data_IF_192386889544
#
_entry.id   IF_192386889544
#
_cell.length_a   1.000
_cell.length_b   1.000
_cell.length_c   1.000
_cell.angle_alpha   90.00
_cell.angle_beta   90.00
_cell.angle_gamma   90.00
#
_symmetry.space_group_name_H-M   'P 1'
#
loop_
_entity.id
_entity.type
_entity.pdbx_description
1 polymer ?
#
# COMPACT_ATOMS: atom_id res chain seq x y z
N UNK A 1 -11.78 -56.00 15.38
CA UNK A 1 -12.85 -54.90 14.93
C UNK A 1 -11.68 -53.43 14.34
N UNK A 2 -10.82 -53.51 13.85
CA UNK A 2 -11.10 -51.55 13.81
C UNK A 2 -11.74 -51.26 13.42
N UNK A 3 -12.25 -50.23 13.97
CA UNK A 3 -12.43 -48.70 13.35
C UNK A 3 -11.96 -48.25 13.04
N UNK A 4 -11.28 -47.79 11.68
CA UNK A 4 -11.23 -46.59 10.67
C UNK A 4 -11.52 -45.47 11.00
N UNK A 5 -10.95 -44.12 11.18
CA UNK A 5 -11.52 -43.18 11.29
C UNK A 5 -11.94 -42.25 10.23
N UNK A 6 -13.33 -42.34 10.33
CA UNK A 6 -13.79 -41.73 8.62
C UNK A 6 -13.07 -40.65 7.96
N UNK A 7 -12.76 -40.48 6.75
CA UNK A 7 -12.40 -40.05 5.84
C UNK A 7 -13.76 -38.54 6.12
N UNK A 8 -14.09 -37.83 6.58
CA UNK A 8 -14.77 -37.25 6.32
C UNK A 8 -14.61 -35.86 6.89
N UNK A 9 -12.93 -35.38 5.99
CA UNK A 9 -12.63 -33.87 5.80
C UNK A 9 -13.88 -33.31 5.10
N UNK A 10 -14.67 -32.62 6.14
CA UNK A 10 -15.54 -31.59 5.07
C UNK A 10 -15.24 -30.66 4.60
N UNK A 11 -16.49 -30.00 3.56
CA UNK A 11 -16.05 -28.52 2.75
C UNK A 11 -15.72 -27.65 3.75
N UNK A 12 -14.92 -26.70 3.26
CA UNK A 12 -15.09 -25.28 4.39
C UNK A 12 -16.00 -24.77 4.35
N UNK A 13 -16.15 -24.23 5.46
CA UNK A 13 -17.27 -23.49 6.08
C UNK A 13 -16.86 -22.33 5.70
N UNK A 14 -17.37 -21.53 5.10
CA UNK A 14 -17.32 -20.54 4.09
C UNK A 14 -17.91 -19.10 5.03
N UNK A 15 -18.94 -19.62 5.56
CA UNK A 15 -19.53 -18.56 6.20
C UNK A 15 -19.31 -18.46 7.76
N UNK A 16 -18.78 -19.36 8.19
CA UNK A 16 -17.95 -18.87 9.74
C UNK A 16 -17.06 -18.35 9.50
N UNK A 17 -16.23 -19.00 8.56
CA UNK A 17 -14.62 -18.22 7.99
C UNK A 17 -14.77 -16.55 7.45
N UNK A 18 -15.71 -16.20 7.06
CA UNK A 18 -16.28 -14.69 6.48
C UNK A 18 -17.15 -14.19 7.82
N UNK A 19 -17.52 -14.61 8.51
CA UNK A 19 -18.13 -13.91 9.85
C UNK A 19 -16.41 -13.71 11.06
N UNK A 20 -15.57 -14.74 10.78
CA UNK A 20 -14.75 -14.50 11.41
C UNK A 20 -13.75 -13.35 10.40
N UNK A 21 -13.86 -13.51 9.62
CA UNK A 21 -12.67 -12.10 8.58
C UNK A 21 -13.55 -10.62 9.20
N UNK A 22 -14.78 -10.53 9.32
CA UNK A 22 -16.07 -9.60 9.25
C UNK A 22 -15.87 -9.10 10.85
N UNK A 23 -15.17 -10.02 11.77
CA UNK A 23 -15.16 -9.87 13.00
C UNK A 23 -14.08 -9.39 13.18
N UNK A 24 -13.25 -9.59 12.59
CA UNK A 24 -11.46 -8.98 12.68
C UNK A 24 -11.62 -7.59 12.16
N UNK A 25 -12.41 -7.40 10.96
CA UNK A 25 -12.23 -5.77 10.10
C UNK A 25 -12.99 -4.89 11.41
N UNK A 26 -13.86 -5.57 12.32
CA UNK A 26 -14.66 -4.69 13.12
C UNK A 26 -13.35 -4.36 14.20
N UNK A 27 -12.89 -5.44 14.73
CA UNK A 27 -11.74 -5.05 16.14
C UNK A 27 -10.79 -4.67 15.50
N UNK A 28 -10.61 -4.15 14.30
CA UNK A 28 -9.11 -3.68 14.05
C UNK A 28 -9.82 -2.79 12.60
N UNK A 29 -10.68 -2.26 12.26
CA UNK A 29 -11.02 -1.33 11.36
C UNK A 29 -9.81 -0.74 10.07
N UNK A 30 -9.08 -0.41 10.72
CA UNK A 30 -7.64 0.30 9.93
C UNK A 30 -6.88 -0.72 9.37
N UNK A 31 -7.39 -2.09 9.35
CA UNK A 31 -7.14 -2.87 8.46
C UNK A 31 -7.70 -3.90 7.53
N UNK A 32 -9.31 -3.63 7.91
CA UNK A 32 -10.63 -3.87 6.73
C UNK A 32 -9.48 -3.85 5.03
N UNK A 33 -9.56 -2.86 4.67
CA UNK A 33 -9.03 -3.14 3.64
C UNK A 33 -7.73 -4.02 3.33
N UNK A 34 -7.09 -4.58 3.99
CA UNK A 34 -6.49 -5.76 3.73
C UNK A 34 -6.68 -7.13 3.79
N UNK A 35 -7.69 -6.72 4.92
CA UNK A 35 -8.59 -8.36 5.32
C UNK A 35 -9.08 -8.13 4.33
N UNK A 36 -9.67 -8.02 3.31
CA UNK A 36 -10.63 -7.99 2.33
C UNK A 36 -10.19 -7.97 0.72
N UNK A 37 -8.81 -7.76 0.66
CA UNK A 37 -7.70 -7.88 -0.48
C UNK A 37 -7.25 -9.27 -0.49
N UNK A 38 -7.60 -9.77 0.51
CA UNK A 38 -6.64 -11.55 0.41
C UNK A 38 -7.54 -12.37 0.39
N UNK A 39 -7.24 -12.82 -0.91
CA UNK A 39 -7.86 -13.96 -1.52
C UNK A 39 -7.90 -15.38 -1.51
N UNK A 40 -9.01 -16.25 -0.56
CA UNK A 40 -8.74 -17.58 0.10
C UNK A 40 -8.89 -18.82 -0.44
N UNK A 41 -7.87 -19.44 -0.60
CA UNK A 41 -7.71 -20.77 -0.97
C UNK A 41 -7.71 -21.91 0.39
N UNK A 42 -8.68 -22.58 -0.31
CA UNK A 42 -9.00 -23.84 0.04
C UNK A 42 -8.30 -25.22 0.42
N UNK A 43 -7.12 -25.37 1.10
CA UNK A 43 -6.36 -26.45 1.14
C UNK A 43 -6.39 -27.22 2.12
N UNK A 44 -6.16 -28.70 1.93
CA UNK A 44 -5.95 -29.40 2.91
C UNK A 44 -4.25 -30.09 3.79
N UNK A 45 -3.90 -29.41 2.54
CA UNK A 45 -2.27 -29.29 3.12
C UNK A 45 -1.57 -28.61 3.73
N UNK A 46 -2.30 -27.26 3.93
CA UNK A 46 -1.78 -26.43 5.28
C UNK A 46 -2.47 -27.10 6.59
N UNK A 47 -2.06 -26.41 7.96
CA UNK A 47 -2.43 -27.22 9.12
C UNK A 47 -3.57 -26.50 9.85
N UNK A 48 -3.18 -25.02 9.61
CA UNK A 48 -3.86 -24.04 9.87
C UNK A 48 -4.79 -22.98 9.01
N UNK A 49 -3.82 -21.92 9.05
CA UNK A 49 -4.81 -20.82 7.74
C UNK A 49 -2.83 -20.43 7.80
N UNK A 50 -2.48 -20.04 6.16
CA UNK A 50 -0.98 -19.54 6.10
C UNK A 50 -1.47 -18.26 4.84
N UNK A 51 -0.09 -17.46 4.46
CA UNK A 51 -0.25 -16.56 3.44
C UNK A 51 1.31 -16.95 2.48
N UNK A 52 0.93 -16.35 1.36
CA UNK A 52 1.66 -17.04 0.69
C UNK A 52 2.70 -15.03 0.34
N UNK A 53 3.37 -14.82 -0.77
CA UNK A 53 3.46 -13.64 -0.85
C UNK A 53 3.04 -12.90 -1.92
N UNK A 54 1.86 -13.72 -2.49
CA UNK A 54 1.01 -12.99 -3.65
C UNK A 54 -0.21 -12.81 -2.49
N UNK A 55 -0.28 -12.77 -1.84
CA UNK A 55 -1.59 -12.53 -0.87
C UNK A 55 -2.46 -12.85 -0.83
N UNK A 56 -2.42 -14.35 -1.39
CA UNK A 56 -3.48 -15.55 -0.85
C UNK A 56 -3.23 -15.93 0.69
N UNK A 57 -4.53 -16.33 0.85
CA UNK A 57 -4.80 -17.08 2.55
C UNK A 57 -5.08 -18.34 1.89
N UNK A 58 -4.56 -19.18 2.13
CA UNK A 58 -4.76 -21.16 2.33
C UNK A 58 -5.27 -21.24 3.57
N UNK A 59 -5.87 -22.16 3.69
CA UNK A 59 -7.33 -22.35 5.03
C UNK A 59 -6.97 -23.83 5.11
N UNK A 60 -7.08 -24.76 5.72
CA UNK A 60 -7.38 -25.84 6.43
C UNK A 60 -9.17 -25.73 6.86
N UNK A 61 -9.78 -26.61 5.73
CA UNK A 61 -11.53 -26.61 6.50
C UNK A 61 -11.36 -27.51 7.89
N UNK A 62 -10.64 -28.48 8.06
CA UNK A 62 -10.49 -28.76 9.71
C UNK A 62 -9.76 -28.39 10.78
N UNK A 63 -9.29 -27.01 10.23
CA UNK A 63 -8.96 -25.97 11.02
C UNK A 63 -10.19 -25.20 11.40
N UNK A 64 -10.99 -24.60 10.35
CA UNK A 64 -11.84 -23.87 10.47
C UNK A 64 -12.98 -24.42 11.23
N UNK A 65 -13.37 -25.67 11.37
CA UNK A 65 -14.24 -26.41 11.99
C UNK A 65 -13.70 -26.52 13.59
N UNK A 66 -12.73 -26.84 13.59
CA UNK A 66 -12.45 -26.73 14.93
C UNK A 66 -12.42 -25.19 15.88
N UNK A 67 -12.16 -24.56 15.35
CA UNK A 67 -11.32 -23.07 15.83
C UNK A 67 -12.85 -22.40 16.24
N UNK A 68 -13.04 -21.60 17.30
CA UNK A 68 -14.11 -20.65 17.48
C UNK A 68 -14.43 -19.30 16.25
N UNK A 69 -15.35 -18.55 16.54
CA UNK A 69 -15.22 -17.26 15.33
C UNK A 69 -14.30 -16.21 15.68
N UNK A 70 -14.22 -16.05 17.16
CA UNK A 70 -13.50 -15.00 17.85
C UNK A 70 -11.78 -14.97 18.12
N UNK A 71 -12.00 -16.48 18.12
CA UNK A 71 -10.43 -17.09 17.45
C UNK A 71 -9.60 -16.40 16.11
N UNK A 72 -10.46 -17.22 15.07
CA UNK A 72 -10.85 -17.12 13.99
C UNK A 72 -10.25 -15.56 13.16
N UNK A 73 -10.94 -15.00 13.94
CA UNK A 73 -10.63 -13.86 13.78
C UNK A 73 -9.32 -13.12 13.93
N UNK A 74 -8.56 -13.63 15.13
CA UNK A 74 -7.31 -13.05 15.68
C UNK A 74 -6.72 -13.53 14.62
N UNK A 75 -6.27 -15.14 13.86
CA UNK A 75 -6.00 -15.69 12.60
C UNK A 75 -5.84 -14.61 11.82
N UNK A 76 -7.21 -14.48 11.73
CA UNK A 76 -7.27 -13.29 10.18
C UNK A 76 -6.25 -12.31 10.18
N UNK A 77 -6.28 -11.48 11.35
CA UNK A 77 -5.12 -10.41 11.53
C UNK A 77 -3.95 -10.72 11.61
N UNK A 78 -3.43 -11.60 12.43
CA UNK A 78 -2.19 -12.32 12.53
C UNK A 78 -1.69 -12.65 10.48
N UNK A 79 -2.37 -13.63 10.40
CA UNK A 79 -2.06 -13.59 8.93
C UNK A 79 -1.88 -12.47 7.71
N UNK A 80 -2.97 -11.38 8.07
CA UNK A 80 -2.24 -10.18 7.10
C UNK A 80 -1.73 -9.63 7.80
N UNK A 81 -1.35 -9.32 8.93
CA UNK A 81 0.02 -8.81 9.35
C UNK A 81 1.37 -8.84 8.73
N UNK A 82 1.56 -10.16 8.82
CA UNK A 82 2.81 -10.83 8.04
C UNK A 82 2.91 -9.98 6.43
N UNK A 83 1.67 -9.65 5.98
CA UNK A 83 1.88 -9.46 4.60
C UNK A 83 2.00 -7.82 4.45
N UNK A 84 0.95 -7.03 5.21
CA UNK A 84 1.85 -5.11 5.76
C UNK A 84 2.73 -5.49 5.74
N UNK A 85 3.63 -6.11 6.84
CA UNK A 85 4.84 -6.05 7.76
C UNK A 85 5.54 -6.28 6.39
N UNK A 86 5.38 -6.75 5.44
CA UNK A 86 6.69 -7.65 4.72
C UNK A 86 7.41 -8.48 5.34
N UNK A 87 6.88 -9.56 6.35
CA UNK A 87 8.12 -10.22 7.08
C UNK A 87 8.62 -11.09 5.97
N UNK A 88 8.19 -11.96 4.42
CA UNK A 88 9.08 -12.52 4.29
C UNK A 88 9.91 -11.50 3.22
N UNK A 89 9.66 -10.39 2.69
CA UNK A 89 10.37 -9.58 2.01
C UNK A 89 11.99 -9.35 3.12
N UNK A 90 11.36 -8.97 4.44
CA UNK A 90 12.60 -8.64 5.35
C UNK A 90 13.41 -9.42 5.85
N UNK A 91 12.63 -10.83 5.85
CA UNK A 91 13.34 -12.15 5.86
C UNK A 91 14.30 -12.25 5.37
N UNK A 92 13.91 -12.00 3.97
CA UNK A 92 14.92 -12.29 2.80
C UNK A 92 16.19 -11.42 2.58
N UNK A 93 16.43 -10.17 3.13
CA UNK A 93 16.74 -9.18 3.34
C UNK A 93 17.50 -9.75 4.15
N UNK A 94 17.47 -9.66 5.18
CA UNK A 94 18.38 -10.53 6.61
C UNK A 94 18.87 -11.67 6.21
N UNK A 95 18.49 -12.86 5.39
CA UNK A 95 18.88 -13.85 5.05
C UNK A 95 20.36 -13.55 4.20
N UNK A 96 20.35 -12.53 3.47
CA UNK A 96 21.10 -12.03 2.79
C UNK A 96 22.12 -11.40 2.79
N UNK A 97 22.15 -10.61 4.10
CA UNK A 97 23.10 -9.86 4.89
C UNK A 97 23.75 -10.79 5.84
N UNK A 98 23.14 -11.59 6.43
CA UNK A 98 23.68 -12.72 6.97
C UNK A 98 24.01 -13.94 6.97
N UNK A 99 23.57 -14.08 5.37
CA UNK A 99 24.41 -15.83 5.27
C UNK A 99 23.17 -16.78 5.50
N UNK A 100 21.99 -16.18 6.25
CA UNK A 100 21.31 -17.33 6.53
C UNK A 100 20.19 -17.91 5.53
N UNK A 101 20.62 -19.36 4.95
CA UNK A 101 20.02 -20.34 4.23
C UNK A 101 19.12 -21.53 4.62
N UNK A 102 19.28 -21.81 5.92
CA UNK A 102 18.89 -23.47 6.57
C UNK A 102 17.09 -23.23 6.80
N UNK A 103 16.65 -24.30 6.07
CA UNK A 103 14.75 -24.43 6.53
C UNK A 103 15.18 -23.94 8.13
N UNK A 104 15.97 -23.86 9.20
CA UNK A 104 15.72 -23.44 10.45
C UNK A 104 15.79 -21.53 10.62
N UNK A 105 16.47 -21.04 9.97
CA UNK A 105 16.77 -20.46 9.55
C UNK A 105 15.41 -19.42 8.96
N UNK A 106 14.73 -20.29 8.67
CA UNK A 106 13.28 -20.08 7.87
C UNK A 106 12.06 -20.15 8.60
N UNK A 107 12.31 -21.33 9.94
CA UNK A 107 11.22 -21.55 11.33
C UNK A 107 12.13 -20.30 11.77
N UNK A 108 13.36 -19.59 12.31
CA UNK A 108 13.69 -18.60 13.17
C UNK A 108 12.86 -17.17 12.56
N UNK A 109 12.96 -17.35 11.41
CA UNK A 109 12.56 -15.86 11.17
C UNK A 109 10.80 -15.82 10.81
N UNK A 110 9.52 -16.94 10.83
CA UNK A 110 8.75 -17.48 11.08
C UNK A 110 8.06 -16.85 12.65
N UNK A 111 8.92 -17.62 13.29
CA UNK A 111 8.73 -17.58 14.79
C UNK A 111 8.95 -15.90 15.49
N UNK A 112 10.24 -15.32 14.97
CA UNK A 112 10.62 -13.77 15.28
C UNK A 112 9.14 -13.45 14.53
N UNK A 113 8.83 -13.45 13.67
CA UNK A 113 7.64 -12.44 12.95
C UNK A 113 6.44 -12.47 13.44
N UNK A 114 6.04 -13.96 14.07
CA UNK A 114 4.95 -14.27 15.48
C UNK A 114 5.57 -13.55 16.41
N UNK A 115 6.37 -13.09 17.08
CA UNK A 115 6.74 -12.23 18.08
C UNK A 115 6.47 -11.05 17.81
N UNK A 116 6.54 -10.49 16.68
CA UNK A 116 6.64 -9.16 16.37
C UNK A 116 4.93 -8.57 16.14
N UNK A 117 4.06 -9.68 15.43
CA UNK A 117 2.23 -9.36 15.89
C UNK A 117 1.75 -9.59 17.00
N UNK A 118 2.25 -11.00 17.43
CA UNK A 118 1.53 -11.24 18.45
C UNK A 118 1.77 -10.04 19.80
N UNK A 119 2.37 -9.62 19.66
CA UNK A 119 2.58 -8.83 20.83
C UNK A 119 1.85 -7.49 20.51
N UNK A 120 1.01 -6.97 19.46
CA UNK A 120 0.12 -5.80 19.51
C UNK A 120 -1.87 -6.70 19.03
N UNK A 121 -1.83 -7.63 18.45
CA UNK A 121 -2.85 -8.23 17.81
C UNK A 121 -3.88 -8.47 18.43
N UNK A 122 -3.98 -8.78 19.54
CA UNK A 122 -4.97 -9.28 20.78
C UNK A 122 -5.12 -8.28 21.64
N UNK A 123 -6.98 -8.24 22.35
CA UNK A 123 -7.30 -7.57 22.94
C UNK A 123 -8.20 -6.34 22.14
N UNK A 124 -9.20 -6.51 23.01
CA UNK A 124 -10.18 -5.22 22.15
C UNK A 124 -11.01 -5.65 20.95
N UNK A 125 -11.60 -6.69 21.70
CA UNK A 125 -12.37 -7.66 20.65
C UNK A 125 -11.53 -9.04 20.00
N UNK A 126 -10.25 -9.26 19.84
CA UNK A 126 -9.56 -10.12 19.75
C UNK A 126 -9.25 -11.28 20.99
N UNK A 127 -9.29 -12.45 20.40
CA UNK A 127 -9.14 -12.95 21.83
C UNK A 127 -7.54 -14.29 21.44
N UNK A 128 -6.84 -14.04 22.43
CA UNK A 128 -5.50 -14.70 22.03
C UNK A 128 -5.52 -16.38 21.43
N UNK A 129 -5.57 -17.14 20.39
CA UNK A 129 -5.56 -18.54 20.63
C UNK A 129 -4.58 -19.36 21.46
N UNK A 130 -4.97 -20.35 22.25
CA UNK A 130 -3.81 -21.21 22.61
C UNK A 130 -2.60 -21.43 21.98
N UNK A 131 -1.55 -21.38 22.27
CA UNK A 131 -0.46 -21.71 21.54
C UNK A 131 0.14 -20.56 20.67
N UNK A 132 -0.37 -19.21 21.02
CA UNK A 132 -0.26 -18.21 20.21
C UNK A 132 1.83 -17.71 20.89
N UNK A 133 2.56 -17.97 20.01
CA UNK A 133 3.75 -17.39 20.49
C UNK A 133 4.28 -15.76 20.89
N UNK A 134 4.81 -16.14 22.39
CA UNK A 134 5.11 -14.38 22.58
C UNK A 134 6.56 -14.60 23.01
N UNK A 135 7.00 -12.75 23.11
CA UNK A 135 8.59 -12.84 23.25
C UNK A 135 8.89 -13.60 24.66
N UNK A 136 8.05 -13.54 25.84
CA UNK A 136 8.50 -13.64 26.82
C UNK A 136 8.59 -15.58 27.05
N UNK A 137 7.60 -16.12 26.48
CA UNK A 137 7.91 -17.69 26.14
C UNK A 137 9.24 -17.66 25.84
N UNK A 138 10.41 -16.88 24.99
CA UNK A 138 11.69 -16.95 24.74
C UNK A 138 12.44 -16.41 25.66
N UNK A 139 12.11 -15.71 26.44
CA UNK A 139 12.91 -15.16 27.51
C UNK A 139 13.42 -13.82 27.04
N UNK A 140 12.56 -13.14 25.82
CA UNK A 140 12.73 -12.11 25.03
C UNK A 140 12.54 -10.79 25.20
N UNK A 141 12.39 -9.54 24.99
CA UNK A 141 12.14 -8.91 25.27
C UNK A 141 10.62 -8.10 24.47
N UNK A 142 9.61 -7.77 24.91
CA UNK A 142 8.44 -7.62 24.43
C UNK A 142 8.56 -6.02 23.44
N UNK A 143 8.13 -6.45 22.23
CA UNK A 143 7.88 -5.02 21.36
C UNK A 143 9.16 -4.79 20.48
N UNK A 144 9.71 -5.61 19.90
CA UNK A 144 11.02 -5.81 18.83
C UNK A 144 10.91 -5.95 17.54
N UNK A 145 11.33 -5.27 16.69
CA UNK A 145 10.89 -6.00 15.13
C UNK A 145 11.39 -7.53 15.11
N UNK A 146 11.11 -8.49 14.26
CA UNK A 146 11.27 -9.65 13.58
C UNK A 146 13.35 -9.95 13.18
N UNK A 147 13.58 -8.67 13.07
CA UNK A 147 15.13 -8.46 13.14
C UNK A 147 15.99 -8.36 14.13
N UNK A 148 15.83 -8.14 14.94
CA UNK A 148 16.16 -8.33 16.41
C UNK A 148 15.76 -9.62 17.22
N UNK A 149 14.73 -9.83 16.73
CA UNK A 149 14.30 -11.31 17.51
C UNK A 149 14.70 -12.79 16.56
N UNK A 150 15.39 -12.83 15.09
CA UNK A 150 15.91 -13.49 14.74
C UNK A 150 16.82 -13.66 15.35
N UNK A 151 17.91 -12.77 16.21
CA UNK A 151 19.12 -12.80 16.64
C UNK A 151 19.15 -13.84 17.86
N UNK A 152 17.68 -12.95 18.65
CA UNK A 152 17.97 -13.59 20.17
C UNK A 152 17.22 -15.48 20.36
N UNK A 153 16.94 -15.99 18.75
CA UNK A 153 16.20 -16.89 18.50
C UNK A 153 17.19 -18.23 18.18
N UNK A 154 17.17 -18.90 19.22
CA UNK A 154 17.82 -20.22 19.19
C UNK A 154 16.87 -21.61 18.76
N UNK A 155 17.22 -22.51 18.21
CA UNK A 155 16.47 -23.69 17.64
C UNK A 155 16.97 -25.00 18.81
N UNK A 156 16.21 -25.22 20.05
CA UNK A 156 16.14 -25.74 20.82
C UNK A 156 15.30 -25.97 22.12
N UNK A 157 15.30 -26.22 23.32
CA UNK A 157 14.30 -26.81 24.22
C UNK A 157 13.01 -26.06 24.35
N UNK A 158 13.21 -24.49 24.25
CA UNK A 158 12.16 -23.16 24.46
C UNK A 158 11.45 -23.30 23.03
N UNK A 159 11.68 -23.59 21.79
CA UNK A 159 11.15 -23.85 20.76
C UNK A 159 11.17 -25.19 19.90
N UNK A 160 11.42 -26.25 20.32
CA UNK A 160 11.12 -27.76 20.36
C UNK A 160 9.84 -27.87 19.92
N UNK A 161 8.51 -27.00 20.43
CA UNK A 161 6.92 -27.31 20.74
C UNK A 161 6.75 -26.06 19.41
N UNK A 162 7.97 -25.48 18.75
CA UNK A 162 7.04 -24.41 17.76
C UNK A 162 7.26 -24.77 16.07
N UNK A 163 8.48 -26.47 16.32
CA UNK A 163 8.64 -26.55 14.68
C UNK A 163 7.37 -26.89 14.51
N UNK A 164 6.38 -27.26 14.44
CA UNK A 164 5.20 -27.32 13.33
C UNK A 164 4.96 -25.76 12.87
N UNK A 165 5.24 -24.64 13.35
CA UNK A 165 4.52 -23.41 13.12
C UNK A 165 4.82 -23.09 11.45
N UNK A 166 3.88 -22.85 11.07
CA UNK A 166 3.78 -22.68 9.61
C UNK A 166 2.92 -21.24 9.07
N UNK A 167 3.06 -20.52 9.50
CA UNK A 167 2.29 -19.43 8.67
C UNK A 167 2.64 -19.16 6.95
N UNK A 168 3.61 -19.85 6.14
CA UNK A 168 3.58 -19.74 4.65
C UNK A 168 4.75 -18.85 4.33
N UNK A 169 4.73 -18.91 2.98
CA UNK A 169 6.32 -18.36 2.14
C UNK A 169 5.81 -16.44 2.50
N UNK A 170 4.46 -16.08 2.61
CA UNK A 170 4.26 -14.51 3.25
C UNK A 170 5.10 -14.19 4.83
N UNK A 171 4.94 -15.65 5.05
CA UNK A 171 5.58 -14.77 6.73
C UNK A 171 7.39 -15.00 6.80
N UNK A 172 8.24 -16.41 6.21
CA UNK A 172 9.25 -16.58 5.82
C UNK A 172 9.84 -16.37 4.89
N UNK A 173 9.49 -16.14 3.79
CA UNK A 173 10.07 -16.36 2.32
C UNK A 173 10.54 -18.11 1.59
N UNK A 174 10.33 -18.82 2.50
CA UNK A 174 9.94 -19.96 2.10
C UNK A 174 8.98 -20.41 1.41
N UNK A 175 9.00 -20.71 0.22
CA UNK A 175 7.84 -21.61 -0.56
C UNK A 175 7.65 -22.71 -0.47
N UNK A 176 6.10 -23.24 -0.19
CA UNK A 176 5.59 -24.11 0.41
C UNK A 176 4.76 -25.16 -0.80
N UNK A 177 4.77 -26.51 -0.78
CA UNK A 177 4.58 -26.83 -2.14
C UNK A 177 2.96 -26.60 -2.31
N UNK A 178 2.28 -26.04 -1.59
CA UNK A 178 1.00 -25.82 -1.30
C UNK A 178 0.60 -24.51 -1.83
N UNK A 179 1.82 -23.80 -2.18
CA UNK A 179 1.66 -21.90 -2.80
C UNK A 179 1.51 -22.15 -4.38
N UNK A 180 0.49 -21.33 -4.78
CA UNK A 180 -0.04 -21.70 -6.06
C UNK A 180 1.25 -20.86 -7.15
N UNK A 181 2.58 -20.95 -6.48
CA UNK A 181 3.79 -19.37 -7.02
C UNK A 181 2.82 -18.26 -7.40
N UNK A 182 3.70 -17.83 -8.41
CA UNK A 182 3.20 -15.97 -9.20
C UNK A 182 2.29 -16.77 -10.54
N UNK A 183 2.36 -17.39 -11.39
CA UNK A 183 1.37 -17.61 -12.14
C UNK A 183 0.09 -18.31 -11.68
N UNK A 184 0.35 -18.44 -10.59
CA UNK A 184 -1.47 -18.94 -9.62
C UNK A 184 -2.33 -17.87 -10.25
N UNK A 185 -3.49 -18.30 -9.91
CA UNK A 185 -4.84 -17.74 -10.34
C UNK A 185 -5.19 -16.38 -8.46
N UNK A 186 -5.54 -15.34 -8.80
CA UNK A 186 -6.15 -14.72 -7.66
C UNK A 186 -4.91 -14.14 -6.90
N UNK A 187 -3.45 -14.32 -7.44
CA UNK A 187 -2.90 -13.30 -6.34
C UNK A 187 -2.55 -12.08 -6.65
N UNK A 188 -2.38 -11.09 -5.87
CA UNK A 188 -2.18 -9.58 -6.12
C UNK A 188 -1.11 -9.47 -6.91
N UNK A 189 -0.78 -8.49 -7.55
CA UNK A 189 0.20 -7.63 -8.59
C UNK A 189 0.19 -6.30 -7.24
N UNK A 190 2.19 -6.54 -7.47
CA UNK A 190 2.78 -6.37 -6.51
C UNK A 190 2.57 -4.11 -6.11
N UNK A 191 2.26 -3.84 -7.05
CA UNK A 191 1.39 -2.57 -7.52
C UNK A 191 0.11 -2.57 -6.59
N UNK A 192 -1.14 -3.69 -6.79
CA UNK A 192 -1.78 -3.57 -5.85
C UNK A 192 -1.69 -3.91 -4.22
N UNK A 193 -0.54 -5.04 -4.18
CA UNK A 193 -0.14 -5.59 -3.10
C UNK A 193 0.37 -3.49 -1.95
N UNK A 194 0.86 -2.93 -2.85
CA UNK A 194 1.24 -1.82 -2.25
C UNK A 194 0.33 -0.50 -2.44
N UNK A 195 -0.69 -0.45 -3.40
CA UNK A 195 -2.02 0.19 -2.48
C UNK A 195 -2.79 -0.29 -1.40
N UNK A 196 -2.92 -1.45 -1.55
CA UNK A 196 -3.59 -2.11 -0.12
C UNK A 196 -2.84 -1.31 1.29
N UNK A 197 -1.35 -1.86 1.05
CA UNK A 197 -0.76 -1.50 2.42
C UNK A 197 -0.69 0.01 2.32
N UNK A 198 -0.72 1.15 1.16
CA UNK A 198 -0.70 2.93 1.02
C UNK A 198 -1.95 2.83 2.27
N UNK A 199 -3.01 2.42 1.81
CA UNK A 199 -4.57 2.53 1.95
C UNK A 199 -4.95 2.21 3.56
N UNK A 200 -3.96 1.05 3.86
CA UNK A 200 -3.79 0.95 5.50
C UNK A 200 -3.00 2.34 6.27
N UNK A 201 -2.12 2.00 5.87
CA UNK A 201 -0.75 3.33 6.50
C UNK A 201 -1.66 4.79 6.39
N UNK A 202 -2.47 5.50 5.16
CA UNK A 202 -3.38 6.80 5.12
C UNK A 202 -4.58 6.24 6.51
N UNK A 203 -5.29 5.01 6.47
CA UNK A 203 -6.26 4.75 7.87
C UNK A 203 -5.48 4.86 8.99
N UNK A 204 -4.81 4.68 9.40
CA UNK A 204 -4.15 5.15 10.06
C UNK A 204 -3.47 6.18 10.67
N UNK A 205 -2.76 6.87 9.84
CA UNK A 205 -2.46 8.41 9.84
C UNK A 205 -3.28 9.23 9.79
N UNK A 206 -4.67 9.35 9.46
CA UNK A 206 -5.58 9.99 9.33
C UNK A 206 -6.52 9.99 10.38
N UNK A 207 -7.13 8.58 10.93
CA UNK A 207 -7.90 8.35 12.06
C UNK A 207 -6.92 7.27 13.29
N UNK A 208 -6.23 7.75 13.44
CA UNK A 208 -5.00 6.74 14.96
C UNK A 208 -5.77 6.19 15.58
N UNK A 209 -6.99 6.70 16.36
CA UNK A 209 -7.84 6.26 17.05
C UNK A 209 -7.23 4.87 18.13
N UNK A 210 -7.74 4.18 18.18
CA UNK A 210 -7.19 3.04 19.24
C UNK A 210 -6.26 2.26 18.38
N UNK A 211 -5.43 2.53 17.40
CA UNK A 211 -4.55 1.96 16.95
C UNK A 211 -3.04 1.82 17.86
N UNK A 212 -2.60 0.60 17.70
CA UNK A 212 -1.59 0.36 18.72
C UNK A 212 -0.22 1.04 18.30
N UNK A 213 0.69 1.36 19.06
CA UNK A 213 1.65 2.09 18.58
C UNK A 213 2.51 1.23 17.81
N UNK A 214 2.93 0.09 17.47
CA UNK A 214 3.73 -0.59 16.35
C UNK A 214 3.07 -0.40 15.35
N UNK A 215 1.77 -0.21 15.28
CA UNK A 215 1.17 -0.01 13.99
C UNK A 215 1.30 1.37 13.41
N UNK A 216 1.25 2.45 14.79
CA UNK A 216 1.19 3.74 14.30
C UNK A 216 2.81 4.11 13.68
N UNK A 217 3.68 3.31 14.09
CA UNK A 217 5.07 3.49 13.42
C UNK A 217 5.37 2.94 12.19
N UNK A 218 4.49 1.90 12.29
CA UNK A 218 4.59 0.95 10.90
C UNK A 218 4.03 2.09 9.93
N UNK A 219 2.78 2.82 10.21
CA UNK A 219 2.38 3.40 9.23
C UNK A 219 2.76 4.47 9.03
N UNK A 220 3.69 5.47 9.68
CA UNK A 220 4.91 6.24 9.51
C UNK A 220 5.99 6.12 8.55
N UNK A 221 6.70 5.22 8.99
CA UNK A 221 8.01 4.54 8.41
C UNK A 221 7.31 3.83 6.87
N UNK A 222 6.46 3.01 6.73
CA UNK A 222 6.16 2.53 5.88
C UNK A 222 5.54 2.95 4.26
N UNK A 223 5.97 4.31 4.18
CA UNK A 223 6.01 5.35 3.33
C UNK A 223 6.69 6.67 3.64
N UNK A 224 7.76 7.32 2.84
CA UNK A 224 8.48 8.38 2.96
C UNK A 224 7.51 9.62 3.40
N UNK A 225 7.88 10.24 4.23
CA UNK A 225 7.17 12.17 4.25
C UNK A 225 6.99 12.67 3.21
N UNK A 226 5.26 12.93 2.33
CA UNK A 226 4.90 13.60 1.08
C UNK A 226 5.23 15.05 1.03
N UNK A 227 5.53 15.43 -0.02
CA UNK A 227 6.22 16.63 -0.25
C UNK A 227 5.28 18.05 0.24
N UNK A 228 5.67 19.12 0.47
CA UNK A 228 5.14 20.12 1.18
C UNK A 228 3.66 20.63 -0.69
N UNK A 229 3.35 19.50 -1.07
CA UNK A 229 2.20 19.84 -2.24
C UNK A 229 1.51 21.61 -1.85
N UNK A 230 1.43 21.89 -0.76
CA UNK A 230 0.83 23.04 -0.80
C UNK A 230 1.15 24.14 -0.99
N UNK A 231 2.94 24.22 -0.72
CA UNK A 231 4.11 24.98 -1.72
C UNK A 231 4.13 25.25 -2.79
N UNK A 232 4.43 23.77 -3.68
CA UNK A 232 4.14 23.15 -4.79
C UNK A 232 3.44 23.61 -5.49
N UNK A 233 2.15 23.45 -4.80
CA UNK A 233 1.18 23.97 -5.64
C UNK A 233 0.60 25.34 -5.64
N UNK A 234 1.44 26.08 -4.75
CA UNK A 234 0.71 27.71 -3.80
C UNK A 234 0.91 28.34 -5.12
N UNK A 235 1.59 28.61 -6.67
CA UNK A 235 1.49 29.49 -6.92
C UNK A 235 0.51 29.50 -7.92
N UNK A 236 -0.54 27.86 -8.26
CA UNK A 236 -1.32 27.57 -8.80
C UNK A 236 -3.07 28.09 -7.81
N UNK A 237 -2.84 27.68 -6.70
CA UNK A 237 -3.78 27.68 -5.32
C UNK A 237 -4.18 29.48 -5.67
N UNK A 238 -2.39 30.34 -5.92
CA UNK A 238 -2.52 31.79 -5.62
C UNK A 238 -3.17 32.40 -6.50
N UNK A 239 -2.72 31.85 -8.05
CA UNK A 239 -3.77 32.02 -9.06
C UNK A 239 -5.26 31.98 -9.09
N UNK A 240 -5.59 30.68 -8.33
CA UNK A 240 -6.85 30.30 -8.06
C UNK A 240 -7.75 31.50 -7.31
N UNK A 241 -6.83 32.24 -6.35
CA UNK A 241 -7.26 33.12 -5.59
C UNK A 241 -7.00 34.69 -5.72
N UNK A 242 -5.83 35.16 -6.85
CA UNK A 242 -5.45 36.27 -7.40
C UNK A 242 -6.30 36.16 -8.85
N UNK A 243 -6.72 35.39 -9.52
CA UNK A 243 -7.01 35.79 -10.77
C UNK A 243 -7.82 36.71 -10.95
N UNK A 244 -6.98 38.14 -11.73
CA UNK A 244 -7.69 39.13 -12.15
C UNK A 244 -8.80 38.62 -13.05
N UNK A 245 -9.90 38.58 -12.84
CA UNK A 245 -11.13 37.39 -14.09
C UNK A 245 -11.95 36.52 -13.50
N UNK A 246 -11.49 36.16 -12.17
CA UNK A 246 -12.31 34.82 -11.32
C UNK A 246 -12.84 34.68 -10.08
N UNK A 247 -12.70 36.60 -9.81
CA UNK A 247 -13.39 36.45 -8.58
C UNK A 247 -15.21 36.91 -8.92
N UNK A 248 -15.55 37.05 -10.16
CA UNK A 248 -16.36 37.80 -10.58
C UNK A 248 -17.67 36.16 -10.97
N UNK A 249 -17.12 34.63 -10.76
CA UNK A 249 -18.59 34.25 -10.53
C UNK A 249 -19.18 34.05 -9.04
N UNK A 250 -19.57 35.34 -8.78
CA UNK A 250 -20.89 35.51 -7.87
C UNK A 250 -22.01 34.38 -8.27
N UNK A 251 -21.93 33.52 -7.21
CA UNK A 251 -22.87 32.17 -7.39
C UNK A 251 -23.98 32.57 -6.52
N UNK A 252 -25.17 32.62 -7.55
CA UNK A 252 -26.15 32.33 -6.94
C UNK A 252 -27.01 31.28 -6.49
N UNK A 253 -25.46 30.36 -6.44
CA UNK A 253 -26.40 28.76 -5.61
C UNK A 253 -26.92 29.08 -4.56
N UNK A 254 -27.91 27.84 -3.70
CA UNK A 254 -28.79 28.31 -2.55
C UNK A 254 -27.56 28.15 -1.36
N UNK A 255 -27.99 29.46 -0.39
CA UNK A 255 -27.19 29.89 0.32
C UNK A 255 -26.83 28.56 1.91
N UNK A 256 -26.04 28.44 2.40
CA UNK A 256 -25.42 27.88 3.51
C UNK A 256 -26.68 28.29 4.39
N UNK A 257 -28.17 27.27 4.92
CA UNK A 257 -29.31 27.51 5.83
C UNK A 257 -28.28 28.27 7.07
N UNK A 258 -26.97 28.29 7.52
CA UNK A 258 -26.60 29.33 8.27
C UNK A 258 -26.16 30.62 8.08
N UNK A 259 -26.09 30.83 6.68
CA UNK A 259 -26.01 32.32 6.53
C UNK A 259 -27.56 33.35 6.58
N UNK A 260 -27.67 33.75 7.93
CA UNK A 260 -28.53 34.86 8.45
C UNK A 260 -28.91 36.33 7.88
N UNK A 261 -28.31 36.32 6.35
CA UNK A 261 -28.46 37.55 6.20
C UNK A 261 -29.89 38.43 5.56
N UNK A 262 -30.30 37.78 4.54
CA UNK A 262 -31.53 38.49 4.30
C UNK A 262 -32.57 37.51 3.98
N UNK A 263 -34.08 37.53 4.68
CA UNK A 263 -34.84 36.56 4.14
C UNK A 263 -35.58 36.85 2.67
N UNK A 264 -35.63 36.07 1.44
CA UNK A 264 -36.31 36.08 0.43
C UNK A 264 -35.18 36.59 -0.66
N UNK A 265 -34.21 36.79 -0.82
CA UNK A 265 -33.21 37.50 -1.43
C UNK A 265 -32.16 35.89 -1.44
N UNK A 266 -31.24 35.81 -2.71
CA UNK A 266 -30.35 34.90 -3.10
C UNK A 266 -28.94 36.02 -2.69
N UNK A 267 -27.96 36.19 -2.14
CA UNK A 267 -26.71 37.25 -2.55
C UNK A 267 -26.17 36.69 -2.85
N UNK A 268 -25.09 37.30 -3.89
CA UNK A 268 -24.07 36.59 -4.83
C UNK A 268 -23.42 36.16 -3.76
N UNK A 269 -22.18 35.36 -3.63
CA UNK A 269 -21.37 34.65 -2.92
C UNK A 269 -19.86 34.19 -3.33
N UNK A 270 -18.76 34.85 -3.53
CA UNK A 270 -17.24 34.64 -3.69
C UNK A 270 -17.20 33.25 -3.82
N UNK A 271 -17.29 32.11 -4.70
CA UNK A 271 -17.06 30.95 -4.92
C UNK A 271 -15.37 30.73 -5.24
N UNK A 272 -14.42 30.35 -4.38
CA UNK A 272 -13.58 30.04 -4.48
C UNK A 272 -13.25 28.80 -5.06
N UNK A 273 -12.66 28.26 -6.18
CA UNK A 273 -12.69 27.23 -6.91
C UNK A 273 -11.23 26.37 -6.34
N UNK A 274 -10.69 25.23 -5.90
CA UNK A 274 -9.37 25.48 -5.77
C UNK A 274 -8.86 24.45 -7.19
N UNK A 275 -7.09 24.90 -7.34
CA UNK A 275 -6.53 24.37 -8.73
C UNK A 275 -7.54 22.40 -9.01
N UNK A 276 -7.70 22.45 -10.04
CA UNK A 276 -7.53 21.20 -10.64
C UNK A 276 -6.35 20.67 -11.15
N UNK A 277 -5.97 19.66 -10.83
CA UNK A 277 -4.85 18.77 -10.54
C UNK A 277 -4.88 17.66 -11.57
N UNK A 278 -3.92 17.12 -12.12
CA UNK A 278 -3.59 16.03 -13.53
C UNK A 278 -2.97 14.97 -12.67
N UNK A 279 -2.78 14.39 -12.29
CA UNK A 279 -1.72 13.24 -11.74
C UNK A 279 -1.64 12.66 -12.89
N UNK A 280 -0.33 12.51 -13.31
CA UNK A 280 0.40 11.34 -13.96
C UNK A 280 1.17 10.18 -13.43
N UNK A 281 1.11 9.59 -12.99
CA UNK A 281 2.00 8.38 -12.82
C UNK A 281 2.84 7.29 -13.95
N UNK A 282 3.91 7.48 -13.79
CA UNK A 282 4.52 6.48 -14.36
C UNK A 282 4.41 4.95 -13.71
N UNK A 283 4.13 4.35 -14.63
CA UNK A 283 3.95 2.87 -14.50
C UNK A 283 4.91 1.91 -15.12
N UNK A 284 6.26 2.17 -15.86
CA UNK A 284 7.15 1.17 -16.63
C UNK A 284 7.52 0.45 -15.75
N UNK A 285 8.12 -0.68 -16.59
CA UNK A 285 9.27 -1.51 -15.47
C UNK A 285 10.17 -1.08 -14.42
N UNK A 286 11.13 0.35 -15.21
CA UNK A 286 11.94 0.39 -14.32
C UNK A 286 11.37 1.24 -13.11
N UNK A 287 10.41 1.71 -13.06
CA UNK A 287 9.67 1.92 -11.85
C UNK A 287 9.19 1.38 -10.89
N UNK A 288 9.74 1.12 -9.47
CA UNK A 288 9.93 -0.24 -8.60
C UNK A 288 8.51 0.23 -7.67
N UNK A 289 8.21 -1.21 -6.84
CA UNK A 289 6.68 -0.81 -6.20
C UNK A 289 7.25 -0.26 -5.36
N UNK A 290 8.16 -0.13 -4.74
CA UNK A 290 8.30 1.18 -3.66
C UNK A 290 8.09 2.45 -3.89
N UNK A 291 8.84 2.86 -5.40
CA UNK A 291 8.45 3.94 -6.16
C UNK A 291 6.68 4.65 -6.56
N UNK A 292 6.31 3.12 -6.82
CA UNK A 292 4.82 3.16 -6.75
C UNK A 292 3.90 3.75 -5.85
N UNK A 293 4.56 3.12 -4.41
CA UNK A 293 3.75 3.31 -3.00
C UNK A 293 3.95 4.58 -2.45
N UNK A 294 5.22 5.50 -3.22
CA UNK A 294 5.97 6.75 -3.05
C UNK A 294 4.87 7.89 -3.82
N UNK A 295 4.73 7.14 -4.75
CA UNK A 295 3.27 7.97 -5.94
C UNK A 295 1.91 8.31 -5.38
N UNK A 296 1.51 6.63 -4.78
CA UNK A 296 0.05 7.04 -3.87
C UNK A 296 0.04 8.05 -3.12
N UNK A 297 1.16 7.77 -1.99
CA UNK A 297 1.73 9.01 -1.66
C UNK A 297 1.38 9.85 -1.53
N UNK A 298 2.05 10.58 -2.46
CA UNK A 298 2.05 12.00 -3.23
C UNK A 298 0.39 12.55 -3.20
N UNK A 299 -0.22 11.43 -4.20
CA UNK A 299 -1.19 11.59 -4.95
C UNK A 299 -2.27 12.11 -3.75
N UNK A 300 -2.26 11.07 -2.57
CA UNK A 300 -2.84 11.25 -1.35
C UNK A 300 -2.41 12.74 -0.71
N UNK A 301 -1.40 13.35 -0.72
CA UNK A 301 -1.35 14.56 0.03
C UNK A 301 -1.55 16.09 -0.92
N UNK A 302 -1.30 15.77 -2.10
CA UNK A 302 -2.22 16.35 -3.38
C UNK A 302 -3.41 16.72 -3.31
N UNK A 303 -3.96 15.63 -3.32
CA UNK A 303 -5.54 15.60 -2.55
C UNK A 303 -5.80 16.43 -1.70
N UNK A 304 -5.51 16.37 -0.22
CA UNK A 304 -5.61 17.35 0.66
C UNK A 304 -4.85 18.48 0.71
N UNK A 305 -4.14 18.99 -0.20
CA UNK A 305 -3.36 19.85 -0.56
C UNK A 305 -4.79 20.72 -1.73
N UNK A 306 -5.25 20.32 -2.12
CA UNK A 306 -6.49 21.03 -2.85
C UNK A 306 -8.02 20.99 -2.18
N UNK A 307 -7.77 20.56 -0.83
CA UNK A 307 -9.22 20.98 -0.22
C UNK A 307 -9.80 19.37 0.03
N UNK A 308 -9.01 18.24 0.09
CA UNK A 308 -9.97 17.06 0.07
C UNK A 308 -10.83 16.77 -0.90
N UNK A 309 -11.20 17.79 -2.29
CA UNK A 309 -12.19 17.37 -3.14
C UNK A 309 -11.60 16.44 -4.16
N UNK A 310 -12.20 15.20 -4.11
CA UNK A 310 -11.58 14.29 -5.19
C UNK A 310 -12.12 14.63 -6.35
N UNK A 311 -13.13 15.74 -6.86
CA UNK A 311 -13.45 15.91 -8.01
C UNK A 311 -12.52 17.14 -8.65
N UNK A 312 -11.55 16.92 -8.06
CA UNK A 312 -10.05 18.26 -8.01
C UNK A 312 -8.97 17.29 -9.02
N UNK A 313 -9.02 16.21 -8.57
CA UNK A 313 -7.45 15.71 -8.91
C UNK A 313 -8.00 14.48 -9.77
N UNK A 314 -7.29 14.47 -11.07
CA UNK A 314 -7.41 13.69 -11.88
C UNK A 314 -6.19 12.79 -11.74
N UNK A 315 -6.44 11.32 -11.58
CA UNK A 315 -4.78 10.59 -12.20
C UNK A 315 -5.17 9.48 -13.49
N UNK A 316 -3.58 9.43 -13.84
CA UNK A 316 -3.23 8.71 -14.93
C UNK A 316 -2.36 8.02 -15.16
N UNK A 317 -2.59 7.02 -15.48
CA UNK A 317 -1.33 5.31 -15.14
C UNK A 317 -0.68 5.91 -16.53
N UNK A 318 0.58 5.74 -16.65
CA UNK A 318 1.05 5.54 -18.03
C UNK A 318 1.76 5.07 -18.31
N UNK A 319 2.14 3.99 -19.10
CA UNK A 319 3.20 3.23 -19.58
C UNK A 319 2.98 2.84 -21.11
N UNK A 320 4.12 1.85 -21.53
CA UNK A 320 3.92 2.02 -23.19
C UNK A 320 3.68 0.35 -23.72
N UNK A 321 3.43 -0.37 -22.41
CA UNK A 321 2.58 -1.85 -23.28
C UNK A 321 1.13 -1.98 -23.68
N UNK A 322 0.58 -0.54 -23.27
CA UNK A 322 -0.72 -0.56 -23.88
C UNK A 322 -0.62 0.97 -24.60
N UNK A 323 0.20 2.18 -24.11
CA UNK A 323 -0.91 3.43 -24.52
C UNK A 323 -2.24 3.91 -23.77
N UNK A 324 -2.26 3.02 -22.70
CA UNK A 324 -3.62 3.28 -22.06
C UNK A 324 -3.49 3.78 -20.70
N UNK A 325 -3.72 5.03 -20.91
CA UNK A 325 -3.83 6.31 -19.71
C UNK A 325 -5.64 5.62 -18.61
N UNK A 326 -5.21 5.23 -17.65
CA UNK A 326 -6.54 5.04 -17.15
C UNK A 326 -7.00 6.17 -15.79
N UNK A 327 -8.45 6.66 -16.19
CA UNK A 327 -9.08 7.43 -15.41
C UNK A 327 -8.68 6.93 -14.22
N UNK A 328 -8.25 6.99 -12.95
CA UNK A 328 -8.28 6.75 -11.78
C UNK A 328 -9.26 7.13 -10.78
N UNK A 329 -10.88 7.29 -11.46
CA UNK A 329 -11.47 8.04 -10.57
C UNK A 329 -12.75 7.81 -10.12
N UNK A 330 -12.81 6.72 -9.14
CA UNK A 330 -13.43 6.41 -8.40
C UNK A 330 -13.64 5.57 -6.91
N UNK A 331 -14.25 5.04 -6.13
CA UNK A 331 -13.52 4.81 -4.82
C UNK A 331 -13.45 3.54 -4.66
N UNK A 332 -13.44 2.76 -5.65
CA UNK A 332 -12.47 1.11 -5.95
C UNK A 332 -11.53 1.23 -6.54
N UNK A 333 -10.37 1.15 -5.95
CA UNK A 333 -8.75 0.67 -5.92
C UNK A 333 -8.35 1.58 -6.98
N UNK A 334 -6.91 2.07 -7.10
CA UNK A 334 -6.07 1.87 -7.83
C UNK A 334 -5.62 0.86 -8.86
N UNK A 335 -6.27 0.34 -9.63
CA UNK A 335 -5.51 -0.32 -10.65
C UNK A 335 -4.58 0.28 -11.35
N UNK A 336 -3.38 -0.30 -10.73
CA UNK A 336 -1.63 0.56 -11.54
C UNK A 336 -1.18 -1.23 -12.10
N UNK A 337 -1.72 -1.50 -13.58
CA UNK A 337 -1.32 -2.45 -14.11
C UNK A 337 -0.04 -1.56 -15.14
N UNK A 338 0.94 -2.14 -15.02
CA UNK A 338 1.86 -1.33 -15.72
C UNK A 338 3.30 -2.55 -15.73
N UNK A 339 4.41 -2.68 -16.74
CA UNK A 339 5.30 -3.20 -16.55
C UNK A 339 6.37 -2.91 -18.12
N UNK A 340 5.73 -2.12 -19.12
CA UNK A 340 6.45 -1.64 -20.59
C UNK A 340 7.43 -0.38 -20.16
N UNK A 341 7.87 -0.22 -21.34
CA UNK A 341 8.65 1.28 -21.23
C UNK A 341 7.65 2.39 -21.18
N UNK A 342 8.48 3.47 -20.90
CA UNK A 342 7.92 5.14 -20.44
C UNK A 342 7.70 5.77 -21.60
N UNK A 343 6.93 6.56 -21.99
CA UNK A 343 6.30 7.62 -22.78
C UNK A 343 5.40 8.83 -22.22
N UNK A 344 5.98 10.10 -21.28
CA UNK A 344 5.24 10.40 -20.59
C UNK A 344 4.10 11.30 -21.60
N UNK A 345 4.82 11.55 -22.87
CA UNK A 345 4.55 12.64 -23.49
C UNK A 345 3.04 12.07 -24.30
N UNK A 346 2.64 10.97 -24.32
CA UNK A 346 1.03 10.51 -24.11
C UNK A 346 0.45 11.16 -23.10
N UNK A 347 0.69 11.39 -22.10
CA UNK A 347 0.12 11.11 -20.11
C UNK A 347 0.13 13.23 -20.08
N UNK A 348 0.83 13.68 -20.86
CA UNK A 348 0.66 15.04 -20.88
C UNK A 348 -0.44 15.51 -21.99
N UNK A 349 -0.14 14.79 -23.22
CA UNK A 349 -1.36 15.15 -23.99
C UNK A 349 -2.63 14.73 -23.87
N UNK A 350 -3.22 13.53 -23.29
CA UNK A 350 -4.04 13.28 -22.45
C UNK A 350 -4.37 14.27 -21.35
N UNK A 351 -3.39 14.73 -20.16
CA UNK A 351 -3.80 15.36 -19.47
C UNK A 351 -4.40 16.91 -20.11
N UNK A 352 -4.14 17.24 -21.49
CA UNK A 352 -4.26 18.63 -21.44
C UNK A 352 -5.41 18.54 -22.58
N UNK A 353 -5.60 17.25 -23.10
CA UNK A 353 -6.84 17.22 -23.48
C UNK A 353 -7.93 16.77 -22.81
N UNK A 354 -7.96 16.43 -21.81
CA UNK A 354 -9.12 16.89 -20.54
C UNK A 354 -10.04 17.75 -20.49
N UNK A 355 -11.42 17.33 -20.43
CA UNK A 355 -12.23 18.56 -19.92
C UNK A 355 -13.00 18.03 -19.17
N UNK A 356 -12.78 18.72 -17.52
CA UNK A 356 -12.49 20.18 -17.62
C UNK A 356 -10.62 20.15 -18.21
N UNK A 357 -10.19 20.90 -18.69
CA UNK A 357 -8.23 21.20 -18.24
C UNK A 357 -7.98 21.72 -17.26
N UNK A 358 -6.78 20.70 -16.84
CA UNK A 358 -6.46 20.83 -15.49
C UNK A 358 -5.62 21.95 -15.26
N UNK A 359 -5.12 22.94 -14.42
CA UNK A 359 -5.09 23.86 -13.66
C UNK A 359 -3.20 23.70 -13.35
N UNK A 360 -3.00 22.72 -13.14
CA UNK A 360 -1.54 22.15 -12.90
C UNK A 360 -1.70 20.34 -13.11
N UNK A 361 -0.23 20.03 -13.84
CA UNK A 361 0.24 18.98 -14.17
C UNK A 361 1.38 18.63 -13.29
N UNK A 362 1.12 17.25 -12.47
CA UNK A 362 1.94 16.63 -11.60
C UNK A 362 2.48 15.28 -12.38
N UNK A 363 3.68 15.37 -12.59
CA UNK A 363 4.61 13.62 -13.34
C UNK A 363 4.81 13.21 -12.00
N UNK A 364 5.29 12.00 -11.67
CA UNK A 364 6.02 11.08 -10.63
C UNK A 364 6.12 10.09 -11.58
N UNK A 365 7.25 9.98 -11.30
CA UNK A 365 8.61 8.89 -12.46
C UNK A 365 10.00 9.13 -11.93
N UNK A 366 10.62 7.87 -12.35
CA UNK A 366 11.95 8.20 -11.91
C UNK A 366 12.94 8.83 -13.19
N UNK A 367 12.16 9.34 -14.21
CA UNK A 367 12.86 10.06 -15.65
C UNK A 367 13.34 9.84 -16.53
N UNK A 368 13.07 8.40 -16.63
CA UNK A 368 13.54 7.33 -17.88
C UNK A 368 12.41 7.50 -19.20
N UNK A 369 12.02 8.51 -19.34
CA UNK A 369 11.12 9.13 -20.19
C UNK A 369 11.59 9.99 -21.12
N UNK A 370 10.77 10.14 -22.40
CA UNK A 370 10.72 11.41 -23.11
C UNK A 370 9.84 12.11 -22.89
N UNK A 371 10.36 13.76 -22.74
CA UNK A 371 9.58 14.37 -21.82
C UNK A 371 8.76 15.68 -23.73
N UNK A 372 7.78 16.34 -23.14
CA UNK A 372 7.20 17.18 -24.00
C UNK A 372 8.16 17.93 -24.73
N UNK A 373 8.14 18.16 -26.31
CA UNK A 373 9.01 19.32 -26.70
C UNK A 373 8.53 20.42 -26.13
N UNK A 374 7.80 21.05 -26.29
CA UNK A 374 7.11 22.60 -26.24
C UNK A 374 6.38 22.60 -24.43
N UNK A 375 6.41 23.81 -23.75
CA UNK A 375 5.48 23.59 -22.43
C UNK A 375 4.44 23.58 -22.40
N UNK A 376 3.80 22.69 -21.57
CA UNK A 376 2.54 23.18 -21.35
C UNK A 376 1.91 24.36 -21.06
N UNK A 377 0.64 24.29 -21.20
CA UNK A 377 -0.16 25.68 -21.09
C UNK A 377 -0.27 25.96 -19.56
N UNK A 378 -0.32 24.57 -18.79
CA UNK A 378 -0.46 24.81 -17.41
C UNK A 378 0.88 24.67 -16.59
N UNK A 379 0.73 25.01 -15.16
CA UNK A 379 2.06 24.51 -14.53
C UNK A 379 2.25 23.12 -14.50
N UNK A 380 3.66 22.69 -14.15
CA UNK A 380 3.74 21.50 -14.23
C UNK A 380 4.69 21.46 -13.09
N UNK A 381 4.26 20.38 -12.25
CA UNK A 381 5.65 19.54 -11.51
C UNK A 381 6.00 17.83 -11.51
N UNK A 382 7.08 18.25 -11.74
CA UNK A 382 7.74 16.95 -11.61
C UNK A 382 8.20 16.18 -10.38
N UNK A 383 8.18 15.22 -9.50
CA UNK A 383 8.17 13.96 -8.95
C UNK A 383 9.25 12.97 -8.97
N UNK A 384 10.48 13.68 -9.26
CA UNK A 384 11.40 12.26 -9.05
C UNK A 384 11.26 11.27 -8.58
N UNK A 385 11.81 10.19 -8.54
CA UNK A 385 12.22 9.14 -7.65
C UNK A 385 13.60 8.87 -7.99
N UNK A 386 14.61 9.24 -6.99
CA UNK A 386 16.44 9.05 -6.67
C UNK A 386 16.53 7.71 -7.31
N UNK A 387 17.58 8.12 -8.22
CA UNK A 387 18.10 6.94 -8.60
C UNK A 387 19.94 7.57 -8.99
N UNK A 388 20.53 6.56 -7.60
CA UNK A 388 21.98 6.72 -7.96
C UNK A 388 22.57 7.06 -9.25
N UNK A 389 23.51 7.59 -9.33
CA UNK A 389 24.08 8.11 -10.68
C UNK A 389 24.73 6.86 -11.05
N UNK A 390 25.59 5.86 -10.13
CA UNK A 390 26.28 4.50 -10.46
C UNK A 390 25.04 3.40 -10.90
N UNK A 391 23.93 3.51 -11.03
CA UNK A 391 22.77 2.78 -11.16
C UNK A 391 21.69 2.87 -12.42
N UNK A 392 22.07 4.02 -13.30
CA UNK A 392 21.26 4.33 -14.55
C UNK A 392 21.73 2.65 -15.26
N UNK A 393 20.66 2.02 -15.76
CA UNK A 393 20.91 0.72 -16.36
C UNK A 393 20.98 1.04 -17.73
N UNK A 394 22.79 1.08 -18.40
CA UNK A 394 22.71 0.89 -20.36
C UNK A 394 21.41 0.10 -20.40
N UNK A 395 20.54 0.79 -21.26
CA UNK A 395 19.72 -0.06 -22.16
C UNK A 395 20.12 -1.01 -22.76
N UNK A 396 20.16 -2.69 -22.59
CA UNK A 396 21.07 -3.93 -23.25
C UNK A 396 20.77 -3.41 -24.84
N UNK A 397 19.83 -2.93 -25.26
CA UNK A 397 20.04 -2.43 -27.10
C UNK A 397 20.40 -1.36 -27.47
N UNK A 398 20.90 -0.30 -26.21
CA UNK A 398 21.78 0.94 -26.51
C UNK A 398 22.19 1.55 -25.40
N UNK A 399 23.53 1.26 -25.35
CA UNK A 399 24.61 1.43 -24.10
C UNK A 399 24.83 2.91 -24.07
N UNK A 400 24.37 3.61 -24.93
CA UNK A 400 24.83 5.07 -25.33
C UNK A 400 23.17 6.08 -24.51
N UNK A 401 22.44 5.28 -24.32
CA UNK A 401 20.48 6.25 -24.07
C UNK A 401 21.35 6.64 -22.48
N UNK A 402 21.40 7.80 -22.33
CA UNK A 402 21.20 8.66 -21.08
C UNK A 402 19.64 8.75 -21.79
N UNK A 403 18.87 8.86 -20.60
CA UNK A 403 17.76 9.40 -19.85
C UNK A 403 17.57 10.89 -19.77
N UNK A 404 16.79 11.89 -20.89
CA UNK A 404 16.77 13.08 -21.32
C UNK A 404 16.17 13.67 -19.89
N UNK A 405 16.89 14.76 -19.33
CA UNK A 405 16.47 15.26 -17.98
C UNK A 405 15.49 16.07 -18.04
N UNK A 406 15.15 16.52 -16.72
CA UNK A 406 13.45 17.44 -16.72
C UNK A 406 13.91 18.33 -17.74
N UNK A 407 12.61 18.75 -18.21
CA UNK A 407 12.59 20.22 -19.19
C UNK A 407 13.03 21.36 -17.88
N UNK A 408 13.48 22.20 -18.46
CA UNK A 408 14.01 23.54 -17.61
C UNK A 408 12.60 24.74 -17.13
N UNK A 409 11.18 24.02 -17.78
CA UNK A 409 10.02 25.00 -18.11
C UNK A 409 9.18 24.05 -16.63
N UNK A 410 9.98 23.06 -16.20
CA UNK A 410 9.37 22.12 -15.21
C UNK A 410 9.53 22.18 -13.84
N UNK A 411 8.86 22.63 -12.42
CA UNK A 411 9.15 22.46 -11.22
C UNK A 411 9.79 21.16 -10.81
N UNK A 412 11.58 20.69 -10.52
CA UNK A 412 11.56 19.54 -10.10
C UNK A 412 11.62 18.94 -8.88
N UNK A 413 11.17 17.96 -8.21
CA UNK A 413 11.06 17.68 -6.76
C UNK A 413 11.42 16.37 -6.69
N UNK A 414 12.50 16.18 -5.63
CA UNK A 414 12.44 14.36 -5.19
C UNK A 414 12.01 13.99 -4.43
N UNK A 415 10.97 13.03 -4.59
CA UNK A 415 10.56 12.01 -3.99
C UNK A 415 10.95 10.69 -3.20
N UNK A 416 10.46 11.14 -1.60
CA UNK A 416 11.20 9.64 -0.67
C UNK A 416 13.16 10.62 0.10
N UNK A 417 13.36 11.97 -0.50
CA UNK A 417 14.36 12.45 0.15
C UNK A 417 13.53 12.92 1.48
N UNK A 418 13.74 13.32 2.65
CA UNK A 418 13.38 13.46 3.94
C UNK A 418 14.13 15.29 3.51
N UNK A 419 13.00 16.46 3.44
CA UNK A 419 13.58 17.77 3.64
C UNK A 419 14.05 17.79 4.09
N UNK A 420 15.53 17.95 4.27
CA UNK A 420 16.75 18.43 5.10
C UNK A 420 16.19 19.56 5.61
N UNK A 421 16.05 19.40 7.17
CA UNK A 421 16.28 20.30 8.08
C UNK A 421 17.36 21.02 8.11
N UNK A 422 17.35 22.69 7.88
CA UNK A 422 18.73 22.98 8.16
C UNK A 422 18.32 23.32 9.85
#
# INVERSE_FOLDING_TARGET
MSAHPSEEGGRLDRDKLFAARLHAARARPYLATALFALHTVESKRVPTMAVDRHWRCYVSPAFVDRMPVEELAGVWVHEVSHLLRDHHGRGDRLARERGLTGVGDRLRMNIAADCEINDDVYGDGLVQPEGAVRPWRLKLPEGQLMEEYVGGISLGALTLDLSWLDCGSGADGLERAWDLGPDGADGLSEQERDAVRFRVAQGIKARPGSTPQGWQRWAEEAFHPSQPWRDLLGAALRSAVSGSGSGDDYSYGRPSRRSAGVPGAVLPSLRRRPPRVCVIIDTSGSVSDGELGSALLEVAAISRAVGGRRDLVHVLSCDAAAGVVRPLCRAEGIPLVGGGGTDLRTGFEKALRSRPRPDVVVALTDGQTPWPAAQPSCRTVIGLFPRPVRSRPRRENNPEYEPDSPPAWARVVEIGSASGTR
#
